data_IF_553438157019
#
_entry.id   IF_553438157019
#
_cell.length_a   1.000
_cell.length_b   1.000
_cell.length_c   1.000
_cell.angle_alpha   90.00
_cell.angle_beta   90.00
_cell.angle_gamma   90.00
#
_symmetry.space_group_name_H-M   'P 1'
#
loop_
_entity.id
_entity.type
_entity.pdbx_description
1 polymer ?
#
# COMPACT_ATOMS: atom_id res chain seq x y z
N UNK A 1 -20.83 -28.06 20.27
CA UNK A 1 -20.97 -27.00 19.33
C UNK A 1 -22.36 -27.68 18.35
N UNK A 2 -23.55 -27.18 18.50
CA UNK A 2 -24.60 -27.62 18.21
C UNK A 2 -24.96 -27.51 16.92
N UNK A 3 -24.41 -26.47 16.36
CA UNK A 3 -24.81 -26.25 14.89
C UNK A 3 -23.36 -24.61 14.41
N UNK A 4 -23.09 -24.64 13.09
CA UNK A 4 -22.67 -23.46 12.43
C UNK A 4 -23.18 -23.48 11.18
N UNK A 5 -22.39 -22.14 10.86
CA UNK A 5 -23.52 -21.45 9.53
C UNK A 5 -22.93 -20.51 9.10
N UNK A 6 -22.57 -20.71 7.46
CA UNK A 6 -21.43 -19.88 6.75
C UNK A 6 -22.38 -19.00 6.21
N UNK A 7 -22.60 -17.73 6.32
CA UNK A 7 -23.42 -16.44 5.18
C UNK A 7 -22.63 -15.68 4.53
N UNK A 8 -22.71 -15.92 3.66
CA UNK A 8 -21.46 -15.31 1.90
C UNK A 8 -21.89 -14.08 1.65
N UNK A 9 -21.46 -13.02 1.23
CA UNK A 9 -22.18 -11.93 1.30
C UNK A 9 -22.81 -12.13 -0.48
N UNK A 10 -23.88 -11.06 -0.84
CA UNK A 10 -24.34 -11.56 -1.87
C UNK A 10 -23.53 -10.59 -2.92
N UNK A 11 -23.66 -11.28 -4.42
CA UNK A 11 -23.57 -10.71 -5.78
C UNK A 11 -23.72 -8.96 -5.79
N UNK A 12 -22.89 -7.85 -5.41
CA UNK A 12 -23.06 -6.94 -5.78
C UNK A 12 -23.25 -5.87 -4.64
N UNK A 13 -22.89 -6.15 -3.65
CA UNK A 13 -22.71 -5.67 -2.45
C UNK A 13 -21.35 -4.81 -1.98
N UNK A 14 -20.21 -5.38 -2.96
CA UNK A 14 -19.26 -4.40 -3.31
C UNK A 14 -19.65 -2.89 -3.76
N UNK A 15 -19.71 -1.95 -2.93
CA UNK A 15 -19.35 -0.62 -3.44
C UNK A 15 -17.87 0.08 -3.77
N UNK A 16 -17.91 0.81 -5.11
CA UNK A 16 -16.96 1.10 -5.31
C UNK A 16 -16.05 2.10 -4.70
N UNK A 17 -14.98 1.59 -3.58
CA UNK A 17 -13.72 2.75 -2.71
C UNK A 17 -14.24 1.95 -1.30
N UNK A 18 -15.39 1.09 -1.05
CA UNK A 18 -15.89 0.17 0.16
C UNK A 18 -14.69 -0.72 0.72
N UNK A 19 -14.41 -1.54 1.82
CA UNK A 19 -13.44 -2.28 2.24
C UNK A 19 -14.77 -3.73 1.36
N UNK A 20 -13.80 -4.42 0.98
CA UNK A 20 -14.23 -6.19 0.35
C UNK A 20 -15.62 -6.34 1.84
N UNK A 21 -16.73 -7.11 1.00
CA UNK A 21 -17.57 -7.87 1.60
C UNK A 21 -16.53 -8.95 2.43
N UNK A 22 -17.36 -9.30 4.02
CA UNK A 22 -17.21 -10.13 4.49
C UNK A 22 -18.07 -11.42 4.53
N UNK A 23 -17.25 -12.77 4.78
CA UNK A 23 -18.75 -13.74 5.23
C UNK A 23 -18.82 -13.41 6.70
N UNK A 24 -20.11 -14.05 6.98
CA UNK A 24 -20.29 -13.83 8.04
C UNK A 24 -20.19 -15.40 8.94
N UNK A 25 -19.25 -16.17 10.13
CA UNK A 25 -19.02 -17.45 10.26
C UNK A 25 -20.10 -16.90 11.96
N UNK A 26 -21.50 -18.04 11.91
CA UNK A 26 -22.34 -18.23 13.45
C UNK A 26 -21.61 -19.25 13.71
N UNK A 27 -21.56 -19.53 14.92
CA UNK A 27 -21.20 -20.66 15.81
C UNK A 27 -22.49 -20.61 17.01
N UNK A 28 -23.05 -21.61 16.86
CA UNK A 28 -24.14 -21.77 18.23
C UNK A 28 -23.80 -22.83 19.20
N UNK A 29 -23.57 -22.28 20.39
CA UNK A 29 -23.42 -23.38 21.63
C UNK A 29 -24.09 -22.76 22.47
N UNK A 30 -25.14 -24.23 23.30
CA UNK A 30 -25.46 -23.65 24.70
C UNK A 30 -26.47 -22.60 24.63
N UNK A 31 -27.55 -22.13 23.77
CA UNK A 31 -28.24 -20.80 23.74
C UNK A 31 -27.43 -19.69 23.38
N UNK A 32 -26.51 -19.79 22.68
CA UNK A 32 -25.58 -18.21 22.66
C UNK A 32 -25.19 -18.65 20.89
N UNK A 33 -24.88 -17.52 20.47
CA UNK A 33 -24.60 -17.17 18.91
C UNK A 33 -22.79 -16.36 19.07
N UNK A 34 -22.53 -16.94 18.55
CA UNK A 34 -20.95 -16.07 17.92
C UNK A 34 -20.64 -16.14 16.88
N UNK A 35 -20.85 -15.09 16.13
CA UNK A 35 -20.54 -14.06 15.07
C UNK A 35 -19.05 -13.46 15.15
N UNK A 36 -18.63 -14.11 13.45
CA UNK A 36 -16.77 -13.79 13.33
C UNK A 36 -17.30 -13.52 11.79
N UNK A 37 -16.93 -12.62 11.51
CA UNK A 37 -16.67 -11.73 10.28
C UNK A 37 -15.34 -12.57 9.44
N UNK A 38 -15.43 -13.19 8.52
CA UNK A 38 -14.10 -13.36 8.08
C UNK A 38 -13.83 -13.11 6.71
N UNK A 39 -12.59 -13.30 6.10
CA UNK A 39 -12.55 -12.97 4.54
C UNK A 39 -13.11 -14.00 3.61
N UNK A 40 -13.74 -13.45 2.06
CA UNK A 40 -14.55 -14.47 1.63
C UNK A 40 -13.99 -15.53 0.90
N UNK A 41 -12.80 -15.82 0.89
CA UNK A 41 -11.80 -16.81 -0.10
C UNK A 41 -11.26 -17.76 1.01
N UNK A 42 -11.74 -16.90 2.66
CA UNK A 42 -11.50 -17.98 3.54
C UNK A 42 -12.58 -18.84 3.69
N UNK A 43 -13.66 -18.36 4.12
CA UNK A 43 -14.95 -18.88 4.11
C UNK A 43 -15.74 -19.94 3.18
N UNK A 44 -14.64 -19.31 1.80
CA UNK A 44 -15.12 -21.12 0.65
C UNK A 44 -14.64 -22.24 0.85
N UNK A 45 -12.90 -21.69 1.06
CA UNK A 45 -11.83 -22.89 1.20
C UNK A 45 -12.63 -23.75 2.90
N UNK A 46 -13.23 -22.46 3.60
CA UNK A 46 -13.69 -23.73 5.27
C UNK A 46 -15.13 -24.15 5.21
N UNK A 47 -16.07 -23.92 3.94
CA UNK A 47 -16.97 -24.99 3.31
C UNK A 47 -16.62 -25.95 2.40
N UNK A 48 -15.33 -25.83 1.52
CA UNK A 48 -15.45 -27.38 1.09
C UNK A 48 -14.10 -27.84 1.91
N UNK A 49 -13.67 -27.65 2.92
CA UNK A 49 -12.59 -28.44 3.77
C UNK A 49 -13.46 -29.00 4.88
N UNK A 50 -14.75 -28.25 5.27
CA UNK A 50 -16.02 -28.69 5.68
C UNK A 50 -16.81 -29.94 5.39
N UNK A 51 -16.78 -30.18 3.76
CA UNK A 51 -17.20 -30.92 3.40
C UNK A 51 -17.05 -32.34 3.16
N UNK A 52 -15.02 -32.15 3.21
CA UNK A 52 -14.20 -32.94 2.77
C UNK A 52 -14.37 -34.01 4.00
N UNK A 53 -14.20 -33.24 5.11
CA UNK A 53 -13.56 -33.49 6.73
C UNK A 53 -14.62 -33.19 7.60
N UNK A 54 -15.80 -33.77 7.87
CA UNK A 54 -16.71 -33.72 8.22
C UNK A 54 -16.95 -33.32 9.67
N UNK A 55 -15.68 -34.29 10.75
CA UNK A 55 -15.04 -33.67 11.65
C UNK A 55 -14.42 -32.50 12.12
N UNK A 56 -14.27 -31.32 11.20
CA UNK A 56 -13.58 -29.88 11.13
C UNK A 56 -14.69 -29.50 12.08
N UNK A 57 -16.00 -29.64 11.78
CA UNK A 57 -17.28 -29.22 12.10
C UNK A 57 -18.02 -29.53 13.52
N UNK A 58 -16.99 -30.94 14.17
CA UNK A 58 -17.34 -31.59 15.43
C UNK A 58 -17.34 -30.64 16.66
N UNK A 59 -17.03 -29.97 16.86
CA UNK A 59 -16.65 -28.45 17.86
C UNK A 59 -16.55 -27.62 17.37
N UNK A 60 -16.81 -25.88 18.00
CA UNK A 60 -15.83 -25.08 17.59
C UNK A 60 -14.84 -24.60 17.20
N UNK A 61 -13.48 -25.08 18.49
CA UNK A 61 -12.78 -25.22 19.15
C UNK A 61 -12.12 -25.63 17.66
N UNK A 62 -12.68 -26.46 16.94
CA UNK A 62 -12.00 -27.25 16.10
C UNK A 62 -12.12 -26.86 14.67
N UNK A 63 -13.06 -26.02 14.37
CA UNK A 63 -13.64 -25.10 13.34
C UNK A 63 -12.53 -23.87 13.60
N UNK A 64 -12.44 -23.57 14.57
CA UNK A 64 -11.79 -21.54 14.43
C UNK A 64 -10.13 -21.96 14.18
N UNK A 65 -9.57 -23.22 14.85
CA UNK A 65 -8.50 -23.90 14.57
C UNK A 65 -8.12 -24.11 12.77
N UNK A 66 -8.82 -24.59 12.62
CA UNK A 66 -9.06 -25.09 10.70
C UNK A 66 -9.19 -23.66 10.05
N UNK A 67 -10.11 -22.50 10.57
CA UNK A 67 -10.04 -21.38 10.03
C UNK A 67 -9.11 -20.31 9.64
N UNK A 68 -8.20 -20.17 11.11
CA UNK A 68 -7.35 -19.74 11.34
C UNK A 68 -5.86 -20.50 10.83
N UNK A 69 -5.93 -21.44 10.19
CA UNK A 69 -4.75 -22.00 9.24
C UNK A 69 -5.37 -22.04 7.99
N UNK A 70 -6.42 -21.85 7.34
CA UNK A 70 -7.01 -21.49 6.47
C UNK A 70 -6.36 -20.05 5.75
N UNK A 71 -6.95 -18.90 6.90
CA UNK A 71 -6.67 -17.53 7.34
C UNK A 71 -5.14 -17.18 6.99
N UNK A 72 -4.33 -18.08 7.84
CA UNK A 72 -2.76 -17.76 7.28
C UNK A 72 -2.30 -18.33 5.97
N UNK A 73 -3.20 -19.32 5.63
CA UNK A 73 -2.97 -19.62 4.38
C UNK A 73 -3.11 -18.51 2.83
N UNK A 74 -4.06 -18.43 3.49
CA UNK A 74 -5.06 -17.46 2.54
C UNK A 74 -3.97 -16.09 2.25
N UNK A 75 -3.60 -15.33 3.47
CA UNK A 75 -3.01 -14.23 3.27
C UNK A 75 -1.68 -14.56 2.70
N UNK A 76 -0.95 -15.44 2.90
CA UNK A 76 0.19 -15.66 2.20
C UNK A 76 -0.02 -15.65 0.83
N UNK A 77 -0.72 -16.80 -0.02
CA UNK A 77 -1.12 -16.81 -1.01
C UNK A 77 -1.63 -15.59 -1.87
N UNK A 78 -2.04 -14.49 -0.88
CA UNK A 78 -2.87 -13.58 -1.24
C UNK A 78 -1.87 -12.14 -1.43
N UNK A 79 -0.90 -12.33 -0.15
CA UNK A 79 0.27 -11.37 -0.52
C UNK A 79 1.43 -11.99 -1.48
N UNK A 80 1.77 -12.64 -1.98
CA UNK A 80 2.53 -13.56 -3.07
C UNK A 80 2.11 -12.95 -4.33
N UNK A 81 0.42 -13.21 -4.59
CA UNK A 81 -0.44 -12.78 -5.62
C UNK A 81 0.04 -11.34 -5.92
N UNK A 82 0.17 -10.45 -4.55
CA UNK A 82 0.15 -8.78 -5.18
C UNK A 82 1.48 -8.34 -5.23
N UNK A 83 2.87 -9.44 -4.74
CA UNK A 83 4.19 -9.57 -4.76
C UNK A 83 4.49 -9.85 -6.16
N UNK A 84 3.51 -10.68 -6.93
CA UNK A 84 4.19 -10.81 -8.33
C UNK A 84 4.02 -9.77 -9.20
N UNK A 85 2.83 -8.68 -8.47
CA UNK A 85 2.85 -7.76 -9.99
C UNK A 85 3.85 -6.70 -9.71
N UNK A 86 3.77 -6.02 -8.39
CA UNK A 86 4.78 -5.29 -8.40
C UNK A 86 5.02 -5.11 -6.73
N UNK A 87 6.20 -4.77 -6.29
CA UNK A 87 6.90 -4.14 -4.89
C UNK A 87 6.03 -3.83 -4.27
N UNK A 88 5.74 -3.88 -2.87
CA UNK A 88 5.11 -3.02 -2.34
C UNK A 88 5.97 -2.74 -0.58
N UNK A 89 5.64 -2.06 0.02
CA UNK A 89 6.12 -1.49 1.29
C UNK A 89 5.68 -2.14 2.11
N UNK A 90 5.81 -2.58 2.93
CA UNK A 90 5.42 -3.07 4.57
C UNK A 90 4.36 -2.32 5.01
N UNK A 91 3.98 -1.30 5.32
CA UNK A 91 2.44 -0.38 5.10
C UNK A 91 1.78 -0.38 4.14
N UNK A 92 2.15 -0.42 2.82
CA UNK A 92 0.99 -1.00 1.97
C UNK A 92 0.63 -2.25 1.47
N UNK A 93 1.24 -2.85 2.12
CA UNK A 93 1.27 -4.68 1.44
C UNK A 93 0.09 -4.34 3.17
N UNK A 94 0.22 -4.21 4.03
CA UNK A 94 -0.58 -4.46 5.67
C UNK A 94 -2.28 -4.02 5.22
N UNK A 95 -1.88 -2.54 4.89
CA UNK A 95 -2.93 -1.89 4.05
C UNK A 95 -4.01 -2.96 3.07
N UNK A 96 -3.38 -3.41 2.08
CA UNK A 96 -4.24 -4.40 1.26
C UNK A 96 -4.90 -5.60 1.36
N UNK A 97 -4.35 -5.94 3.04
CA UNK A 97 -4.26 -7.44 3.37
C UNK A 97 -5.58 -7.03 4.27
N UNK A 98 -5.40 -5.95 4.68
CA UNK A 98 -6.49 -5.08 5.84
C UNK A 98 -7.77 -5.07 5.08
N UNK A 99 -7.47 -4.46 3.84
CA UNK A 99 -8.66 -3.91 2.81
C UNK A 99 -9.67 -4.98 2.49
N UNK A 100 -8.22 -6.41 1.82
CA UNK A 100 -9.11 -7.55 1.83
C UNK A 100 -10.21 -8.65 2.98
N UNK A 101 -10.05 -8.08 4.11
CA UNK A 101 -10.83 -8.45 5.21
C UNK A 101 -9.69 -9.58 6.37
N UNK A 102 -8.44 -9.70 6.22
CA UNK A 102 -7.42 -10.48 7.16
C UNK A 102 -7.45 -10.20 8.27
N UNK A 103 -7.37 -10.77 9.29
CA UNK A 103 -7.27 -10.19 10.88
C UNK A 103 -5.57 -10.05 10.82
N UNK A 104 -5.95 -8.62 11.49
CA UNK A 104 -4.38 -8.12 12.03
C UNK A 104 -3.32 -8.93 12.28
N UNK A 105 -3.15 -9.78 13.30
CA UNK A 105 -2.21 -10.46 13.96
C UNK A 105 -1.76 -11.35 12.94
N UNK A 106 -3.18 -12.08 11.78
CA UNK A 106 -2.36 -12.85 11.09
C UNK A 106 -1.54 -11.94 10.04
N UNK A 107 -2.08 -10.84 9.70
CA UNK A 107 -0.79 -10.28 8.55
C UNK A 107 -0.07 -9.75 9.15
N UNK A 108 -0.07 -9.37 10.76
CA UNK A 108 1.43 -8.83 11.31
C UNK A 108 2.43 -10.50 11.23
N UNK A 109 2.01 -11.04 11.86
CA UNK A 109 2.94 -12.24 11.77
C UNK A 109 3.08 -12.73 10.17
N UNK A 110 2.83 -12.88 9.08
CA UNK A 110 3.28 -13.01 7.82
C UNK A 110 4.23 -12.09 7.32
N UNK A 111 3.87 -10.26 7.48
CA UNK A 111 4.90 -9.36 7.24
C UNK A 111 6.38 -9.22 8.16
N UNK A 112 6.26 -10.10 9.01
CA UNK A 112 7.34 -10.43 10.13
C UNK A 112 8.33 -11.10 9.29
N UNK A 113 7.34 -12.33 9.07
CA UNK A 113 8.34 -13.47 8.45
C UNK A 113 8.81 -12.67 6.56
N UNK A 114 7.82 -12.13 6.07
CA UNK A 114 8.25 -11.72 4.53
C UNK A 114 9.61 -11.00 4.83
N UNK A 115 9.45 -10.13 6.01
CA UNK A 115 10.36 -8.97 5.91
C UNK A 115 11.86 -9.61 6.39
N UNK A 116 11.95 -10.84 7.46
CA UNK A 116 12.74 -11.55 8.30
C UNK A 116 13.55 -12.77 6.26
N UNK A 117 13.04 -12.40 6.01
CA UNK A 117 13.64 -13.52 4.36
C UNK A 117 14.11 -12.83 3.71
N UNK A 118 13.60 -11.79 3.44
CA UNK A 118 14.11 -10.61 2.41
C UNK A 118 13.14 -10.09 1.34
N UNK A 119 11.59 -11.41 1.52
CA UNK A 119 10.52 -10.82 0.53
C UNK A 119 10.11 -9.59 0.69
N UNK A 120 9.62 -9.02 1.75
CA UNK A 120 9.43 -7.60 1.94
C UNK A 120 10.73 -6.73 2.42
N UNK A 121 11.21 -5.56 2.06
CA UNK A 121 12.52 -5.29 2.17
C UNK A 121 11.71 -3.66 2.03
N UNK A 122 11.43 -2.84 3.22
CA UNK A 122 11.42 -1.57 2.61
C UNK A 122 12.92 -0.40 1.95
N UNK A 123 13.90 -0.99 2.67
CA UNK A 123 15.13 -0.03 2.03
C UNK A 123 15.14 -0.40 0.52
N UNK A 124 15.15 -1.73 -0.41
CA UNK A 124 14.74 -1.89 -1.30
C UNK A 124 14.06 -1.04 -2.15
N UNK A 125 12.99 -1.15 -1.57
CA UNK A 125 11.59 -0.55 -2.18
C UNK A 125 11.85 0.93 -2.77
N UNK A 126 12.25 1.67 -1.26
CA UNK A 126 12.34 3.02 -1.23
C UNK A 126 13.95 3.69 -2.45
N UNK A 127 14.56 2.91 -1.90
CA UNK A 127 15.68 3.00 -3.36
C UNK A 127 15.11 3.21 -4.60
N UNK A 128 14.31 2.13 -5.40
CA UNK A 128 13.89 2.07 -6.38
C UNK A 128 12.06 2.65 -6.42
N UNK A 129 11.75 3.39 -5.67
CA UNK A 129 10.72 4.46 -5.53
C UNK A 129 11.50 5.52 -5.68
N UNK A 130 12.49 6.32 -5.13
CA UNK A 130 12.90 7.27 -5.38
C UNK A 130 13.33 7.60 -6.69
N UNK A 131 14.74 6.53 -7.03
CA UNK A 131 15.29 6.30 -8.67
C UNK A 131 14.25 6.49 -9.73
N UNK A 132 13.05 6.42 -9.53
CA UNK A 132 12.01 6.00 -10.00
C UNK A 132 11.07 7.24 -9.99
N UNK A 133 11.20 8.35 -8.90
CA UNK A 133 10.68 9.42 -9.00
C UNK A 133 11.22 10.66 -9.64
N UNK A 134 12.61 10.20 -9.32
CA UNK A 134 13.88 11.33 -9.41
C UNK A 134 13.70 11.29 -11.22
N UNK A 135 13.76 10.30 -12.22
CA UNK A 135 13.84 10.37 -13.14
C UNK A 135 12.40 10.90 -13.63
N UNK A 136 10.95 11.06 -13.07
CA UNK A 136 10.29 11.45 -12.88
C UNK A 136 10.33 13.17 -13.04
N UNK A 137 10.58 13.45 -12.38
CA UNK A 137 11.16 15.47 -12.05
C UNK A 137 10.32 15.37 -11.06
N UNK A 138 10.28 14.52 -9.93
CA UNK A 138 10.55 15.10 -8.86
C UNK A 138 11.31 15.28 -7.92
N UNK A 139 11.50 16.33 -7.00
CA UNK A 139 12.05 16.75 -6.26
C UNK A 139 12.16 16.06 -4.73
N UNK A 140 12.94 16.61 -3.96
CA UNK A 140 13.33 15.83 -2.84
C UNK A 140 12.18 15.61 -1.70
N UNK A 141 11.84 17.19 -1.47
CA UNK A 141 10.13 17.16 -0.56
C UNK A 141 9.01 16.32 -1.06
N UNK A 142 8.81 15.98 -2.04
CA UNK A 142 7.87 15.57 -2.80
C UNK A 142 7.75 13.99 -2.76
N UNK A 143 9.05 13.63 -3.05
CA UNK A 143 9.85 11.96 -2.44
C UNK A 143 9.38 11.79 -1.55
N UNK A 144 10.22 12.41 -0.24
CA UNK A 144 9.99 12.50 0.81
C UNK A 144 8.55 11.94 1.52
N UNK A 145 7.58 13.08 1.28
CA UNK A 145 6.67 13.11 1.70
C UNK A 145 5.62 11.79 1.39
N UNK A 146 5.99 11.48 -0.03
CA UNK A 146 5.17 10.16 -1.07
C UNK A 146 5.77 8.79 0.08
N UNK A 147 7.14 8.53 0.34
CA UNK A 147 7.42 7.87 1.03
C UNK A 147 6.97 7.49 2.67
N UNK A 148 6.92 8.86 3.31
CA UNK A 148 6.03 9.13 4.63
C UNK A 148 4.92 8.41 4.30
N UNK A 149 4.52 8.61 3.24
CA UNK A 149 2.54 7.77 3.37
C UNK A 149 2.86 5.93 3.28
N UNK A 150 3.40 5.61 2.75
CA UNK A 150 4.20 4.28 2.49
C UNK A 150 4.98 3.64 4.20
N UNK A 151 4.72 4.52 4.62
CA UNK A 151 5.69 4.35 6.28
C UNK A 151 7.24 3.97 6.03
N UNK A 152 7.56 4.93 5.19
CA UNK A 152 9.12 4.82 5.46
C UNK A 152 9.61 6.38 5.45
N UNK A 153 10.31 6.34 6.24
CA UNK A 153 10.98 7.69 7.14
C UNK A 153 12.42 7.71 5.98
N UNK A 154 12.28 8.71 4.93
CA UNK A 154 13.66 9.12 4.28
C UNK A 154 14.90 9.42 4.88
N UNK A 155 14.87 10.23 5.87
CA UNK A 155 15.29 10.57 6.31
C UNK A 155 16.70 9.11 7.49
N UNK A 156 15.98 8.23 7.16
CA UNK A 156 16.65 7.20 7.94
C UNK A 156 16.70 5.99 7.07
N UNK A 157 16.97 6.21 5.53
CA UNK A 157 17.58 5.65 4.54
C UNK A 157 19.51 5.84 4.43
N UNK A 158 19.77 5.03 4.10
CA UNK A 158 21.50 5.44 3.78
C UNK A 158 21.58 5.99 2.28
N UNK A 159 22.44 7.34 2.52
CA UNK A 159 22.73 7.51 1.27
C UNK A 159 22.11 9.10 0.97
N UNK A 160 20.83 9.29 1.90
CA UNK A 160 19.98 10.52 1.40
C UNK A 160 20.25 11.28 2.22
N UNK A 161 19.84 12.42 1.52
CA UNK A 161 19.05 12.70 0.45
C UNK A 161 20.14 12.74 -0.65
N UNK A 162 21.45 12.95 -0.16
CA UNK A 162 22.52 13.41 -1.52
C UNK A 162 23.00 11.76 -2.48
N UNK A 163 22.78 10.79 -2.27
CA UNK A 163 22.54 9.86 -3.36
C UNK A 163 22.15 10.11 -4.32
N UNK A 164 20.79 10.54 -4.61
CA UNK A 164 19.48 11.27 -5.32
C UNK A 164 19.62 12.24 -5.38
N UNK A 165 20.01 13.39 -4.79
CA UNK A 165 19.22 15.04 -4.93
C UNK A 165 20.69 15.32 -4.80
N UNK A 166 21.40 15.79 -5.94
CA UNK A 166 23.04 16.50 -6.25
C UNK A 166 22.10 18.03 -6.12
N UNK A 167 22.16 19.03 -5.02
CA UNK A 167 22.15 20.04 -5.01
C UNK A 167 23.02 20.95 -6.55
N UNK A 168 23.80 20.65 -7.41
CA UNK A 168 24.60 21.20 -8.43
C UNK A 168 23.33 20.73 -9.58
N UNK A 169 22.59 19.50 -9.54
CA UNK A 169 21.53 19.38 -10.79
C UNK A 169 20.29 19.37 -10.02
N UNK A 170 20.20 20.06 -9.21
CA UNK A 170 18.45 20.19 -8.63
C UNK A 170 17.81 21.37 -9.61
N UNK A 171 18.85 22.51 -9.68
CA UNK A 171 18.17 23.75 -10.52
C UNK A 171 18.41 23.12 -11.84
N UNK A 172 18.81 22.32 -12.99
CA UNK A 172 19.10 21.78 -14.11
C UNK A 172 17.80 20.98 -14.32
N UNK A 173 17.81 20.00 -13.18
CA UNK A 173 16.41 19.07 -13.04
C UNK A 173 14.95 19.75 -13.63
N UNK A 174 15.08 20.79 -12.14
CA UNK A 174 13.90 22.00 -12.36
C UNK A 174 13.57 22.70 -13.65
N UNK A 175 14.37 23.05 -14.30
CA UNK A 175 14.52 24.40 -15.37
C UNK A 175 14.64 23.23 -16.55
N UNK A 176 14.73 21.93 -16.92
CA UNK A 176 14.38 20.86 -17.74
C UNK A 176 12.89 20.45 -17.91
N UNK A 177 12.10 20.41 -16.63
CA UNK A 177 10.24 20.00 -16.92
C UNK A 177 9.62 21.47 -16.70
N UNK A 178 10.17 22.48 -15.98
CA UNK A 178 9.42 23.82 -16.66
C UNK A 178 9.69 24.01 -17.35
N UNK A 179 10.82 23.93 -18.54
CA UNK A 179 10.66 24.53 -20.43
C UNK A 179 10.39 23.33 -20.67
N UNK A 180 9.89 22.30 -20.27
CA UNK A 180 8.69 21.35 -21.41
C UNK A 180 7.23 21.96 -21.13
N UNK A 181 6.78 23.10 -20.26
CA UNK A 181 5.44 23.36 -19.98
C UNK A 181 5.24 24.90 -20.48
N UNK A 182 4.02 24.80 -21.24
CA UNK A 182 3.95 26.24 -21.36
C UNK A 182 3.33 27.32 -20.38
N UNK A 183 3.64 28.27 -20.07
CA UNK A 183 2.59 28.94 -18.86
C UNK A 183 1.84 30.22 -19.64
N UNK A 184 0.83 30.79 -19.44
CA UNK A 184 0.30 32.11 -20.09
C UNK A 184 1.20 33.04 -19.14
N UNK A 185 1.20 34.33 -20.17
CA UNK A 185 1.97 35.55 -19.56
C UNK A 185 1.59 35.89 -18.14
N UNK A 186 0.41 36.15 -17.61
CA UNK A 186 -0.82 37.11 -16.82
C UNK A 186 -0.08 36.01 -15.37
N UNK A 187 0.64 36.72 -14.75
CA UNK A 187 1.14 35.59 -13.12
C UNK A 187 2.03 34.91 -13.80
N UNK A 188 3.06 34.91 -14.90
CA UNK A 188 3.81 33.64 -15.64
C UNK A 188 5.21 33.33 -14.14
N UNK A 189 5.55 34.37 -13.66
CA UNK A 189 6.87 34.19 -12.45
C UNK A 189 5.88 32.59 -11.74
N UNK A 190 4.92 33.62 -11.09
CA UNK A 190 4.06 32.82 -10.00
C UNK A 190 3.49 31.39 -10.18
N UNK A 191 3.54 31.40 -11.68
CA UNK A 191 2.79 30.43 -11.91
C UNK A 191 4.41 29.25 -12.27
N UNK A 192 5.44 29.28 -12.64
CA UNK A 192 6.53 28.80 -12.84
C UNK A 192 6.74 28.21 -11.50
N UNK A 193 6.90 29.15 -10.24
CA UNK A 193 6.98 29.11 -8.89
C UNK A 193 6.75 28.00 -8.94
N UNK A 194 5.08 28.31 -8.54
CA UNK A 194 3.82 26.94 -7.83
C UNK A 194 4.30 25.96 -8.80
N UNK A 195 4.27 25.63 -9.74
CA UNK A 195 4.86 24.22 -10.44
C UNK A 195 5.77 23.59 -10.44
N UNK A 196 7.00 24.58 -10.17
CA UNK A 196 8.49 23.59 -9.77
C UNK A 196 8.61 23.51 -8.05
N UNK A 197 7.49 24.20 -7.10
CA UNK A 197 7.79 23.89 -5.98
C UNK A 197 6.21 22.63 -5.89
N UNK A 198 5.53 23.04 -6.38
CA UNK A 198 4.54 21.50 -6.90
C UNK A 198 5.33 20.06 -7.22
N UNK A 199 6.37 20.46 -8.05
CA UNK A 199 7.24 19.33 -8.20
C UNK A 199 8.14 18.54 -6.78
N UNK A 200 7.88 19.39 -6.19
CA UNK A 200 8.73 19.05 -4.67
C UNK A 200 10.08 19.76 -4.26
N UNK A 201 10.32 20.74 -5.71
CA UNK A 201 11.95 21.27 -5.88
C UNK A 201 11.64 22.31 -4.30
N UNK A 202 12.83 22.84 -3.59
CA UNK A 202 13.28 24.27 -2.89
C UNK A 202 12.42 25.67 -3.60
N UNK A 203 12.26 26.38 -2.66
CA UNK A 203 12.10 27.47 -3.25
C UNK A 203 12.89 28.59 -3.20
N UNK A 204 14.03 28.01 -3.46
CA UNK A 204 15.54 28.61 -4.17
C UNK A 204 15.21 27.86 -5.30
N UNK A 205 15.25 27.23 -5.43
CA UNK A 205 15.02 26.47 -6.78
C UNK A 205 13.71 26.93 -7.99
N UNK A 206 13.18 27.09 -6.82
CA UNK A 206 11.94 27.32 -7.87
C UNK A 206 11.52 28.87 -8.31
N UNK A 207 12.25 29.71 -7.31
CA UNK A 207 12.90 30.92 -7.69
C UNK A 207 13.56 31.33 -9.17
N UNK A 208 14.92 30.69 -8.83
CA UNK A 208 15.91 30.94 -9.59
C UNK A 208 15.32 30.07 -11.41
N UNK A 209 14.60 29.53 -11.25
CA UNK A 209 13.85 28.77 -12.56
C UNK A 209 12.93 29.90 -12.91
N UNK A 210 11.98 30.36 -12.15
CA UNK A 210 11.11 31.11 -12.42
C UNK A 210 11.81 32.55 -13.26
N UNK A 211 12.91 32.80 -12.67
CA UNK A 211 13.65 34.08 -13.69
C UNK A 211 14.38 33.83 -14.66
N UNK A 212 14.65 32.28 -14.88
CA UNK A 212 15.48 32.25 -16.07
C UNK A 212 14.51 31.84 -17.31
N UNK A 213 13.45 31.27 -16.99
CA UNK A 213 12.12 31.26 -17.92
C UNK A 213 11.82 32.32 -18.16
N UNK A 214 11.21 33.15 -17.42
CA UNK A 214 10.61 34.94 -17.89
C UNK A 214 11.69 35.71 -18.54
N UNK A 215 13.06 35.47 -18.21
CA UNK A 215 14.38 36.15 -19.29
C UNK A 215 14.16 35.69 -20.62
N UNK A 216 14.00 33.91 -20.58
CA UNK A 216 14.73 33.83 -21.91
C UNK A 216 13.19 33.99 -22.86
N UNK A 217 12.21 34.35 -22.33
CA UNK A 217 10.64 35.26 -22.51
C UNK A 217 11.10 36.24 -23.50
N UNK A 218 11.57 37.28 -23.24
CA UNK A 218 11.72 38.76 -23.34
C UNK A 218 12.40 38.77 -24.47
#
# INVERSE_FOLDING_TARGET
MESWELNLPKRGEARLGARKPRAELVLSEEGSERKLSIPVMVAKRLKGVSEEKPWVADSARSLMEVERELEKRCCSERAEALLNRRDYSTVEMRSKLLDDGFFGPVIDEYLRRASDVGLLDDARYADAFIRSKVASGWGERKVSAALRVRGIDASGLDGWPYEYFDEGTEFERALEIASRKTFSERNRFSKVVRFVMGRGFSGAVAYDVAHRICEDAE
#
